data_IF_242127954275
#
_entry.id   IF_242127954275
#
_cell.length_a   1.000
_cell.length_b   1.000
_cell.length_c   1.000
_cell.angle_alpha   90.00
_cell.angle_beta   90.00
_cell.angle_gamma   90.00
#
_symmetry.space_group_name_H-M   'P 1'
#
loop_
_entity.id
_entity.type
_entity.pdbx_description
1 polymer ?
#
# COMPACT_ATOMS: atom_id res chain seq x y z
N UNK A 1 -10.18 -1.63 -8.45
CA UNK A 1 -10.28 -0.06 -9.26
C UNK A 1 -9.60 0.77 -9.62
N UNK A 2 -8.10 1.31 -9.02
CA UNK A 2 -7.17 1.82 -9.59
C UNK A 2 -6.54 1.23 -10.77
N UNK A 3 -6.24 -0.09 -10.79
CA UNK A 3 -5.96 -0.76 -11.92
C UNK A 3 -6.74 -0.60 -13.34
N UNK A 4 -7.75 -0.86 -13.12
CA UNK A 4 -8.81 -0.70 -14.37
C UNK A 4 -8.71 1.01 -14.40
N UNK A 5 -8.48 1.93 -13.66
CA UNK A 5 -8.44 2.93 -14.29
C UNK A 5 -7.47 3.79 -14.85
N UNK A 6 -6.28 3.16 -14.19
CA UNK A 6 -4.99 3.21 -14.90
C UNK A 6 -4.80 2.53 -16.78
N UNK A 7 -6.14 1.66 -16.99
CA UNK A 7 -5.66 0.16 -17.83
C UNK A 7 -4.37 -0.96 -17.90
N UNK A 8 -4.28 -0.86 -16.80
CA UNK A 8 -3.19 -2.05 -15.74
C UNK A 8 -4.15 -3.28 -15.94
N UNK A 9 -3.05 -4.76 -16.00
CA UNK A 9 -3.47 -5.95 -16.29
C UNK A 9 -3.81 -6.15 -14.05
N UNK A 10 -5.20 -6.39 -13.84
CA UNK A 10 -5.38 -7.27 -12.60
C UNK A 10 -5.87 -8.14 -12.19
N UNK A 11 -5.58 -8.83 -11.18
CA UNK A 11 -6.05 -10.45 -11.04
C UNK A 11 -6.64 -10.72 -9.43
N UNK A 12 -6.59 -9.34 -8.70
CA UNK A 12 -7.12 -9.43 -7.31
C UNK A 12 -8.05 -8.85 -7.66
N UNK A 13 -9.73 -9.28 -7.27
CA UNK A 13 -10.97 -8.96 -6.86
C UNK A 13 -11.64 -8.85 -5.78
N UNK A 14 -11.11 -7.43 -5.03
CA UNK A 14 -11.35 -7.08 -3.66
C UNK A 14 -12.86 -6.44 -3.42
N UNK A 15 -13.49 -7.25 -3.03
CA UNK A 15 -15.18 -6.57 -2.88
C UNK A 15 -16.04 -6.47 -1.37
N UNK A 16 -15.55 -4.87 -1.95
CA UNK A 16 -16.36 -4.31 -0.21
C UNK A 16 -18.02 -4.58 -0.39
N UNK A 17 -18.62 -4.79 0.54
CA UNK A 17 -19.71 -5.16 0.72
C UNK A 17 -20.36 -4.41 2.34
N UNK A 18 -21.57 -4.13 2.59
CA UNK A 18 -22.19 -3.92 3.58
C UNK A 18 -23.04 -5.09 4.16
N UNK A 19 -22.74 -6.39 3.29
CA UNK A 19 -23.56 -7.43 4.13
C UNK A 19 -21.97 -7.80 4.97
N UNK A 20 -23.18 -8.21 6.69
CA UNK A 20 -21.77 -9.31 7.60
C UNK A 20 -21.92 -10.51 6.86
N UNK A 21 -20.53 -11.11 7.77
CA UNK A 21 -19.90 -12.04 6.89
C UNK A 21 -20.43 -13.42 6.87
N UNK A 22 -21.55 -13.60 7.87
CA UNK A 22 -22.47 -14.29 8.19
C UNK A 22 -23.63 -14.43 7.00
N UNK A 23 -24.46 -13.04 6.89
CA UNK A 23 -24.81 -13.01 5.47
C UNK A 23 -24.08 -13.42 4.16
N UNK A 24 -22.66 -12.86 3.80
CA UNK A 24 -22.16 -13.19 2.42
C UNK A 24 -22.06 -15.01 2.66
N UNK A 25 -22.10 -15.63 3.87
CA UNK A 25 -21.71 -16.94 3.92
C UNK A 25 -23.15 -17.82 3.66
N UNK A 26 -24.32 -16.99 4.00
CA UNK A 26 -25.75 -17.57 4.00
C UNK A 26 -25.91 -17.51 1.98
N UNK A 27 -25.61 -15.89 1.84
CA UNK A 27 -26.06 -15.97 0.23
C UNK A 27 -25.50 -17.26 -0.86
N UNK A 28 -23.96 -17.34 -0.11
CA UNK A 28 -23.21 -18.03 -0.78
C UNK A 28 -23.02 -19.62 -1.00
N UNK A 29 -24.13 -20.09 -0.09
CA UNK A 29 -23.77 -21.52 0.78
C UNK A 29 -23.93 -22.29 -0.53
N UNK A 30 -24.22 -22.31 -2.01
CA UNK A 30 -23.87 -22.97 -3.01
C UNK A 30 -22.41 -23.02 -3.12
N UNK A 31 -21.86 -22.09 -2.88
CA UNK A 31 -20.37 -21.83 -3.24
C UNK A 31 -19.42 -22.97 -2.27
N UNK A 32 -18.27 -22.69 -2.49
CA UNK A 32 -17.33 -23.14 -1.58
C UNK A 32 -16.86 -22.15 -0.68
N UNK A 33 -17.23 -21.83 0.93
CA UNK A 33 -16.63 -21.31 0.80
C UNK A 33 -15.89 -21.32 2.06
N UNK A 34 -14.31 -20.16 2.36
CA UNK A 34 -13.96 -20.39 3.55
C UNK A 34 -13.43 -19.02 4.18
N UNK A 35 -13.84 -19.14 5.40
CA UNK A 35 -13.83 -18.13 6.48
C UNK A 35 -12.68 -17.63 6.67
N UNK A 36 -11.75 -17.05 5.87
CA UNK A 36 -10.59 -17.10 6.38
C UNK A 36 -10.30 -15.08 7.09
N UNK A 37 -11.17 -14.92 6.91
CA UNK A 37 -11.02 -13.66 8.05
C UNK A 37 -12.11 -13.16 8.94
N UNK A 38 -12.81 -13.81 9.22
CA UNK A 38 -14.12 -13.29 10.17
C UNK A 38 -13.86 -12.07 10.82
N UNK A 39 -12.86 -12.53 11.82
CA UNK A 39 -12.88 -11.48 12.86
C UNK A 39 -12.56 -10.09 11.97
N UNK A 40 -12.27 -10.18 10.81
CA UNK A 40 -11.78 -8.73 10.34
C UNK A 40 -12.86 -8.29 8.86
N UNK A 41 -13.82 -8.96 8.90
CA UNK A 41 -14.85 -8.83 8.05
C UNK A 41 -14.48 -9.85 6.59
N UNK A 42 -13.33 -10.31 6.38
CA UNK A 42 -13.39 -10.79 4.86
C UNK A 42 -14.17 -12.64 5.10
N UNK A 43 -14.26 -12.91 3.66
CA UNK A 43 -14.75 -14.21 3.34
C UNK A 43 -14.32 -14.34 2.34
N UNK A 44 -13.61 -15.53 1.76
CA UNK A 44 -13.45 -16.23 0.66
C UNK A 44 -14.56 -16.89 -0.01
N UNK A 45 -14.45 -16.51 -1.18
CA UNK A 45 -15.89 -17.51 -2.06
C UNK A 45 -15.00 -17.84 -3.15
N UNK A 46 -15.63 -19.14 -3.52
CA UNK A 46 -14.21 -19.84 -4.99
C UNK A 46 -15.55 -20.37 -5.82
N UNK A 47 -15.40 -19.43 -6.78
CA UNK A 47 -16.40 -19.63 -7.87
C UNK A 47 -15.20 -19.84 -9.15
N UNK A 48 -15.53 -21.07 -9.58
CA UNK A 48 -14.92 -22.02 -10.96
C UNK A 48 -13.44 -22.02 -10.40
N UNK A 49 -13.34 -22.55 -9.03
CA UNK A 49 -12.03 -22.70 -8.70
C UNK A 49 -11.06 -20.89 -8.27
N UNK A 50 -12.09 -20.03 -8.85
CA UNK A 50 -11.29 -18.35 -8.74
C UNK A 50 -11.43 -17.65 -7.55
N UNK A 51 -10.87 -17.26 -6.55
CA UNK A 51 -10.99 -16.99 -5.33
C UNK A 51 -11.96 -15.61 -5.22
N UNK A 52 -12.44 -14.91 -4.98
CA UNK A 52 -12.63 -13.76 -4.82
C UNK A 52 -13.22 -13.29 -3.20
N UNK A 53 -12.14 -12.37 -2.48
CA UNK A 53 -12.37 -11.74 -1.31
C UNK A 53 -13.50 -10.64 -1.18
N UNK A 54 -14.81 -10.81 -0.62
CA UNK A 54 -15.60 -10.37 0.00
C UNK A 54 -15.57 -9.66 1.74
N UNK A 55 -15.17 -8.63 1.36
CA UNK A 55 -15.02 -7.85 2.29
C UNK A 55 -16.25 -7.11 3.38
N UNK A 56 -16.64 -7.20 4.27
CA UNK A 56 -17.67 -6.08 5.48
C UNK A 56 -17.33 -4.78 5.16
N UNK A 57 -17.74 -3.97 4.81
CA UNK A 57 -17.54 -2.13 5.68
C UNK A 57 -16.82 -2.11 6.60
N UNK A 58 -15.94 -1.51 7.20
CA UNK A 58 -15.78 -1.45 8.64
C UNK A 58 -14.98 -0.39 8.58
N UNK A 59 -15.01 0.09 10.15
CA UNK A 59 -13.71 1.22 10.61
C UNK A 59 -12.97 0.83 11.45
N UNK A 60 -11.83 0.90 11.37
CA UNK A 60 -10.26 0.42 12.81
C UNK A 60 -10.99 0.92 13.77
N UNK A 61 -10.52 0.41 14.34
CA UNK A 61 -10.43 0.73 15.93
C UNK A 61 -8.77 1.00 16.09
N UNK A 62 -8.67 1.41 17.19
CA UNK A 62 -6.93 1.74 17.81
C UNK A 62 -6.19 0.39 17.86
N UNK A 63 -5.25 0.89 16.95
CA UNK A 63 -3.92 0.09 16.97
C UNK A 63 -2.85 0.24 18.26
N UNK A 64 -2.95 -0.82 18.48
CA UNK A 64 -1.57 -1.16 19.37
C UNK A 64 -0.54 -1.70 18.95
N UNK A 65 -0.14 -2.58 17.79
CA UNK A 65 1.11 -2.95 17.52
C UNK A 65 1.40 -2.58 15.99
N UNK A 66 0.99 -1.63 15.70
CA UNK A 66 1.16 -0.88 14.89
C UNK A 66 0.92 -1.66 13.82
N UNK A 67 -0.26 -2.59 13.30
CA UNK A 67 -0.29 -3.52 12.79
C UNK A 67 -2.15 -3.50 12.19
N UNK A 68 -2.37 -4.03 13.40
CA UNK A 68 -3.81 -4.43 13.17
C UNK A 68 -4.56 -3.90 14.25
N UNK A 69 -5.65 -2.97 13.86
CA UNK A 69 -6.84 -2.97 14.65
C UNK A 69 -7.03 -3.50 15.83
N UNK A 70 -7.53 -3.23 17.09
CA UNK A 70 -7.65 -4.19 18.16
C UNK A 70 -9.08 -5.02 18.28
N UNK A 71 -9.77 -3.54 17.62
CA UNK A 71 -11.22 -4.29 17.46
C UNK A 71 -11.73 -3.32 16.31
N UNK A 72 -12.48 -4.08 15.49
CA UNK A 72 -13.09 -3.67 14.06
C UNK A 72 -14.89 -3.50 14.51
N UNK A 73 -15.33 -2.23 13.88
CA UNK A 73 -16.95 -2.14 14.13
C UNK A 73 -16.97 -1.91 12.53
N UNK A 74 -18.03 -3.17 11.77
CA UNK A 74 -18.65 -3.03 11.02
C UNK A 74 -19.77 -1.94 10.50
N UNK A 75 -19.78 -1.13 9.78
CA UNK A 75 -20.26 -0.47 9.18
C UNK A 75 -21.14 -0.53 7.89
N UNK A 76 -22.15 0.14 7.76
CA UNK A 76 -23.00 0.06 6.52
C UNK A 76 -22.56 1.12 4.99
N UNK A 77 -22.07 2.30 5.72
CA UNK A 77 -21.04 3.04 4.83
C UNK A 77 -19.78 2.89 4.52
N UNK A 78 -20.21 3.17 3.03
CA UNK A 78 -18.57 2.28 2.61
C UNK A 78 -17.92 4.12 2.55
N UNK A 79 -17.95 5.29 3.05
CA UNK A 79 -16.86 6.30 3.07
C UNK A 79 -16.05 5.77 3.67
N UNK A 80 -17.05 5.32 4.87
CA UNK A 80 -15.73 4.75 6.62
C UNK A 80 -15.01 4.08 6.23
N UNK A 81 -15.22 2.76 5.54
CA UNK A 81 -14.35 1.68 5.01
C UNK A 81 -13.06 2.61 3.92
N UNK A 82 -13.35 3.52 2.92
CA UNK A 82 -12.60 3.98 2.30
C UNK A 82 -11.54 4.75 3.05
N UNK A 83 -11.96 5.56 4.00
CA UNK A 83 -11.14 6.70 4.97
C UNK A 83 -10.43 5.31 5.63
N UNK A 84 -9.96 4.30 5.96
CA UNK A 84 -9.80 3.72 7.00
C UNK A 84 -8.16 3.44 5.60
N UNK A 85 -8.18 3.41 4.77
CA UNK A 85 -7.25 2.85 3.73
C UNK A 85 -5.95 4.07 3.90
N UNK A 86 -4.99 3.78 2.90
CA UNK A 86 -3.18 4.03 2.86
C UNK A 86 -3.38 5.17 2.03
N UNK A 87 -4.02 5.49 0.50
CA UNK A 87 -3.71 6.06 -0.20
C UNK A 87 -4.43 6.36 -1.26
N UNK A 88 -5.29 8.03 -1.28
CA UNK A 88 -6.56 8.06 -1.96
C UNK A 88 -6.89 7.63 -3.73
N UNK A 89 -5.91 7.00 -3.98
CA UNK A 89 -5.92 6.22 -5.28
C UNK A 89 -5.81 4.91 -4.69
N UNK A 90 -6.40 4.29 -3.59
CA UNK A 90 -6.23 3.14 -3.54
C UNK A 90 -7.81 2.62 -2.80
N UNK A 91 -8.44 4.18 -2.47
CA UNK A 91 -9.95 4.69 -1.55
C UNK A 91 -10.82 4.98 -2.87
N UNK A 92 -10.98 4.41 -3.43
CA UNK A 92 -11.56 4.41 -5.03
C UNK A 92 -13.02 3.04 -4.73
N UNK A 93 -14.07 2.81 -4.78
CA UNK A 93 -14.79 1.78 -5.53
C UNK A 93 -15.35 2.10 -6.65
N UNK A 94 -16.08 1.00 -6.95
CA UNK A 94 -16.91 1.29 -8.48
C UNK A 94 -17.74 0.05 -8.57
N UNK A 95 -19.30 0.55 -8.54
CA UNK A 95 -19.67 -0.49 -8.57
C UNK A 95 -19.99 -1.13 -10.51
N UNK A 96 -21.15 -2.63 -10.00
CA UNK A 96 -21.18 -3.00 -11.31
C UNK A 96 -22.09 -2.59 -12.28
N UNK A 97 -22.35 -0.95 -12.65
CA UNK A 97 -22.63 -0.75 -13.63
C UNK A 97 -21.47 0.61 -14.13
N UNK A 98 -20.56 0.48 -13.38
CA UNK A 98 -19.12 1.04 -13.43
C UNK A 98 -19.28 2.48 -12.90
N UNK A 99 -20.23 3.09 -12.03
CA UNK A 99 -20.33 4.01 -11.08
C UNK A 99 -19.15 4.26 -9.96
N UNK A 100 -18.44 5.41 -10.20
CA UNK A 100 -17.42 5.44 -9.49
C UNK A 100 -17.75 6.20 -8.06
N UNK A 101 -17.30 5.75 -6.75
CA UNK A 101 -17.67 6.29 -5.87
C UNK A 101 -15.78 6.75 -4.83
N UNK A 102 -15.95 7.95 -5.35
CA UNK A 102 -14.40 8.45 -5.18
C UNK A 102 -14.36 9.86 -4.32
N UNK A 103 -14.39 9.41 -2.54
CA UNK A 103 -14.70 10.06 -2.02
C UNK A 103 -13.79 11.25 -1.35
N UNK A 104 -12.33 10.90 -1.66
CA UNK A 104 -11.55 11.14 -1.27
C UNK A 104 -10.28 11.52 -2.49
N UNK A 105 -11.07 12.40 -4.05
CA UNK A 105 -10.49 12.32 -4.76
C UNK A 105 -9.07 11.66 -5.74
N UNK A 106 -9.04 10.10 -5.35
CA UNK A 106 -8.12 9.54 -5.87
C UNK A 106 -7.94 9.33 -7.05
N UNK A 107 -9.10 9.50 -8.04
CA UNK A 107 -8.92 9.69 -9.55
C UNK A 107 -7.94 10.95 -9.84
N UNK A 108 -8.53 12.04 -9.32
CA UNK A 108 -7.59 13.03 -9.69
C UNK A 108 -5.93 12.95 -9.10
N UNK A 109 -5.93 12.28 -8.10
CA UNK A 109 -4.28 12.19 -7.84
C UNK A 109 -3.52 10.84 -8.61
N UNK A 110 -4.76 10.26 -9.52
CA UNK A 110 -4.02 9.09 -10.12
C UNK A 110 -3.82 9.86 -11.86
N UNK A 111 -4.47 11.21 -12.28
CA UNK A 111 -5.04 11.79 -13.42
C UNK A 111 -3.12 12.76 -13.10
N UNK A 112 -2.89 12.97 -12.24
CA UNK A 112 -1.98 13.86 -11.53
C UNK A 112 -0.99 13.22 -11.51
N UNK A 113 -0.82 11.58 -11.52
CA UNK A 113 0.16 10.79 -11.27
C UNK A 113 0.97 10.86 -9.18
N UNK A 114 -0.43 11.61 -8.17
CA UNK A 114 -0.06 11.54 -7.07
C UNK A 114 -0.49 10.57 -6.05
N UNK A 115 1.26 10.23 -5.27
CA UNK A 115 0.49 9.31 -3.65
C UNK A 115 0.50 10.50 -3.10
N UNK A 116 -0.86 10.41 -2.48
CA UNK A 116 -1.40 11.40 -1.34
C UNK A 116 -2.35 10.02 -0.21
N UNK A 117 -1.54 10.79 1.14
CA UNK A 117 -2.38 9.65 2.46
C UNK A 117 -3.95 10.10 2.08
N UNK A 118 -4.81 9.21 2.53
CA UNK A 118 -6.10 9.49 3.17
C UNK A 118 -6.50 9.91 4.48
N UNK A 119 -6.83 11.51 4.36
CA UNK A 119 -6.47 12.12 5.50
C UNK A 119 -4.97 12.52 6.06
N UNK A 120 -4.94 12.40 7.18
CA UNK A 120 -3.72 12.68 8.17
C UNK A 120 -2.59 12.04 7.71
N UNK A 121 -1.68 12.25 7.19
CA UNK A 121 -0.61 11.09 7.07
C UNK A 121 0.25 10.89 7.98
N UNK A 122 0.64 11.89 8.90
CA UNK A 122 0.85 11.08 10.48
C UNK A 122 0.37 10.33 10.81
N UNK A 123 -1.45 10.40 11.18
CA UNK A 123 -2.35 9.56 11.93
C UNK A 123 -2.01 8.23 10.97
N UNK A 124 -2.26 8.01 9.81
CA UNK A 124 -2.12 6.73 9.20
C UNK A 124 -0.68 5.89 9.30
N UNK A 125 0.44 6.72 9.33
CA UNK A 125 1.79 6.08 9.37
C UNK A 125 1.98 5.75 10.73
N UNK A 126 1.30 6.20 11.81
CA UNK A 126 1.21 5.99 13.43
C UNK A 126 0.22 4.66 13.20
N UNK A 127 -0.65 4.55 12.51
CA UNK A 127 -1.54 3.04 13.04
C UNK A 127 -1.13 1.96 12.19
N UNK A 128 -0.12 1.73 10.93
CA UNK A 128 0.19 1.07 10.55
C UNK A 128 1.86 1.79 9.50
N UNK A 129 3.00 1.85 10.18
CA UNK A 129 4.22 2.10 10.01
C UNK A 129 4.61 1.48 8.37
N UNK A 130 3.85 0.11 8.08
CA UNK A 130 4.25 -0.22 7.27
C UNK A 130 3.78 0.80 5.35
N UNK A 131 3.04 1.22 5.94
CA UNK A 131 2.23 2.62 4.81
C UNK A 131 3.38 3.49 4.28
N UNK A 132 4.53 3.60 5.47
CA UNK A 132 5.47 4.38 4.88
C UNK A 132 6.46 3.79 3.38
N UNK A 133 6.41 2.50 3.64
CA UNK A 133 7.20 1.84 2.89
C UNK A 133 6.22 1.48 1.63
N UNK A 134 5.38 1.52 1.45
CA UNK A 134 4.16 1.02 1.15
C UNK A 134 4.22 2.29 -0.06
N UNK A 135 4.16 3.64 0.88
CA UNK A 135 3.59 4.99 -0.22
C UNK A 135 5.26 4.93 -1.42
N UNK A 136 6.36 4.61 -0.76
CA UNK A 136 7.85 4.39 -1.38
C UNK A 136 7.77 3.51 -2.68
N UNK A 137 6.97 2.32 -2.64
CA UNK A 137 6.56 2.04 -3.23
C UNK A 137 6.12 2.16 -4.43
N UNK A 138 4.61 2.74 -4.08
CA UNK A 138 3.46 3.07 -5.08
C UNK A 138 4.31 4.04 -5.85
N UNK A 139 4.81 4.90 -5.11
CA UNK A 139 5.53 6.00 -6.27
C UNK A 139 6.92 4.99 -7.24
N UNK A 140 7.40 4.32 -6.72
CA UNK A 140 8.44 3.34 -7.52
C UNK A 140 7.57 2.99 -8.77
N UNK A 141 6.58 2.02 -8.76
CA UNK A 141 5.37 1.10 -9.52
C UNK A 141 4.95 1.74 -10.37
N UNK A 142 4.09 2.68 -9.84
CA UNK A 142 3.09 3.56 -10.51
C UNK A 142 3.75 4.82 -11.77
N UNK A 143 5.23 4.73 -10.76
CA UNK A 143 5.94 5.86 -11.13
C UNK A 143 5.16 7.29 -11.17
N UNK A 144 4.59 7.97 -9.99
CA UNK A 144 3.83 8.75 -9.46
C UNK A 144 4.70 9.18 -8.10
N UNK A 145 4.63 10.69 -7.81
CA UNK A 145 4.97 11.55 -6.95
C UNK A 145 4.74 11.19 -5.76
N UNK A 146 5.16 11.29 -4.70
CA UNK A 146 4.38 11.43 -3.10
C UNK A 146 4.19 12.90 -2.79
N UNK A 147 2.76 13.20 -2.54
CA UNK A 147 2.28 14.23 -1.52
C UNK A 147 3.35 15.04 -0.86
N UNK A 148 3.30 16.14 -0.81
CA UNK A 148 4.48 16.89 0.00
C UNK A 148 4.42 16.65 1.27
N UNK A 149 3.11 16.67 1.93
CA UNK A 149 2.94 16.17 3.19
C UNK A 149 3.31 15.20 3.76
N UNK A 150 2.17 14.11 2.88
CA UNK A 150 2.57 12.53 2.81
C UNK A 150 4.14 11.79 3.05
N UNK A 151 5.33 12.80 1.76
CA UNK A 151 6.61 12.89 1.95
C UNK A 151 7.11 13.31 3.45
N UNK A 152 6.60 14.23 3.93
CA UNK A 152 7.38 14.74 5.07
C UNK A 152 7.29 13.71 6.00
N UNK A 153 6.02 13.20 6.03
CA UNK A 153 5.53 12.29 7.38
C UNK A 153 6.35 11.04 7.20
N UNK A 154 6.59 10.35 5.80
CA UNK A 154 7.54 9.39 5.42
C UNK A 154 8.61 9.58 6.16
N UNK A 155 9.42 10.53 5.74
CA UNK A 155 10.91 10.96 6.36
C UNK A 155 10.55 11.30 7.94
N UNK A 156 9.91 12.00 7.92
CA UNK A 156 9.49 12.09 10.26
C UNK A 156 8.95 10.54 10.63
N UNK A 157 8.68 9.84 10.13
CA UNK A 157 8.60 8.49 10.93
C UNK A 157 9.23 7.10 10.69
N UNK A 158 10.18 7.43 9.25
CA UNK A 158 10.79 6.64 9.37
C UNK A 158 11.11 5.69 10.21
N UNK A 159 11.63 5.86 11.31
CA UNK A 159 11.86 5.01 12.55
C UNK A 159 11.24 4.34 13.05
N UNK A 160 9.55 4.46 12.64
CA UNK A 160 8.65 3.36 12.95
C UNK A 160 8.41 2.16 12.07
N UNK A 161 9.91 2.31 10.99
CA UNK A 161 9.41 0.70 10.93
C UNK A 161 10.57 -0.11 11.37
N UNK A 162 11.22 0.14 11.65
CA UNK A 162 11.76 -0.60 13.06
C UNK A 162 11.16 -2.02 14.13
N UNK A 163 9.80 -1.48 14.10
CA UNK A 163 8.73 -2.41 14.36
C UNK A 163 7.97 -3.35 13.47
N UNK A 164 8.05 -3.49 12.38
CA UNK A 164 7.54 -4.05 11.14
C UNK A 164 8.81 -5.02 11.14
N UNK A 165 8.06 -6.43 11.07
CA UNK A 165 8.47 -7.74 11.08
C UNK A 165 9.30 -7.61 9.41
N UNK A 166 10.16 -8.34 9.46
CA UNK A 166 11.70 -8.60 8.09
C UNK A 166 10.66 -9.17 6.79
N UNK A 167 9.73 -10.07 6.70
CA UNK A 167 8.67 -10.96 6.02
C UNK A 167 7.78 -9.70 5.54
N UNK A 168 7.58 -8.86 6.20
CA UNK A 168 6.66 -7.74 5.88
C UNK A 168 7.34 -6.52 4.88
N UNK A 169 8.69 -6.12 5.35
CA UNK A 169 9.75 -5.00 5.03
C UNK A 169 9.66 -5.73 3.01
N UNK A 170 10.22 -6.97 3.47
CA UNK A 170 10.98 -7.79 2.47
C UNK A 170 9.75 -7.50 0.99
N UNK A 171 8.92 -8.15 0.92
CA UNK A 171 7.27 -8.02 0.32
C UNK A 171 7.29 -6.77 -0.03
N UNK A 172 7.45 -5.74 0.41
CA UNK A 172 7.22 -4.23 -0.02
C UNK A 172 8.61 -3.88 -1.17
N UNK A 173 9.75 -4.51 -0.25
CA UNK A 173 10.68 -3.80 -0.67
C UNK A 173 11.20 -4.57 -2.21
N UNK A 174 11.11 -5.71 -2.19
CA UNK A 174 11.52 -6.42 -3.47
C UNK A 174 9.58 -6.25 -4.70
N UNK A 175 9.06 -5.46 -4.18
CA UNK A 175 8.10 -4.98 -5.12
C UNK A 175 8.53 -2.97 -5.62
N UNK A 176 9.02 -2.92 -4.91
CA UNK A 176 9.81 -1.13 -4.85
C UNK A 176 10.90 -1.51 -5.90
N UNK A 177 11.69 -2.12 -5.58
CA UNK A 177 12.98 -2.67 -6.88
C UNK A 177 12.48 -2.99 -8.10
N UNK A 178 11.33 -4.04 -8.03
CA UNK A 178 10.93 -4.27 -9.77
C UNK A 178 10.31 -3.34 -10.22
N UNK A 179 9.74 -1.72 -9.63
CA UNK A 179 9.20 -0.90 -9.79
C UNK A 179 9.65 -0.06 -11.32
N UNK A 180 9.39 0.57 -12.15
CA UNK A 180 9.64 1.08 -13.75
C UNK A 180 10.32 2.22 -13.04
N UNK A 181 10.04 3.06 -12.02
CA UNK A 181 11.17 4.40 -11.38
C UNK A 181 12.27 3.83 -10.15
N UNK A 182 12.22 3.00 -9.99
CA UNK A 182 13.02 2.38 -8.82
C UNK A 182 14.24 3.02 -8.03
N UNK A 183 15.26 3.41 -9.32
CA UNK A 183 16.57 4.09 -9.50
C UNK A 183 16.36 5.78 -8.74
N UNK A 184 15.29 6.47 -9.40
CA UNK A 184 14.80 7.72 -8.86
C UNK A 184 14.35 7.66 -7.45
N UNK A 185 13.90 6.98 -7.21
CA UNK A 185 13.17 6.75 -5.67
C UNK A 185 13.77 5.75 -4.59
N UNK A 186 14.51 5.29 -5.32
CA UNK A 186 15.86 4.50 -4.27
C UNK A 186 16.66 5.51 -3.67
N UNK A 187 16.78 6.52 -4.64
CA UNK A 187 18.25 7.87 -4.60
C UNK A 187 17.63 8.87 -3.34
N UNK A 188 15.81 8.79 -3.97
CA UNK A 188 15.42 10.28 -3.12
C UNK A 188 14.72 9.91 -1.74
N UNK A 189 14.58 8.58 -1.48
CA UNK A 189 14.24 7.92 -0.12
C UNK A 189 15.32 7.16 0.79
N UNK A 190 16.18 7.70 -0.02
CA UNK A 190 17.79 6.82 0.37
C UNK A 190 17.83 6.59 2.46
N UNK A 191 17.33 7.59 2.54
CA UNK A 191 17.30 7.89 4.05
C UNK A 191 16.14 6.48 5.21
N UNK A 192 15.12 6.54 4.07
CA UNK A 192 14.23 4.81 4.29
C UNK A 192 15.16 3.87 4.25
N UNK A 193 15.62 3.89 3.04
CA UNK A 193 16.11 2.64 2.62
C UNK A 193 17.27 2.12 3.79
N UNK A 194 18.07 3.19 4.23
CA UNK A 194 19.22 3.07 5.37
C UNK A 194 18.45 2.47 6.64
N UNK A 195 17.42 3.22 7.11
CA UNK A 195 16.58 2.78 7.99
C UNK A 195 16.09 1.17 8.08
N UNK A 196 15.62 0.26 6.77
CA UNK A 196 15.26 -0.94 6.55
C UNK A 196 16.53 -1.45 6.21
N UNK A 197 17.77 -1.37 5.61
CA UNK A 197 18.77 -2.02 5.69
C UNK A 197 20.25 -1.16 5.91
N UNK A 198 20.75 -1.11 7.45
CA UNK A 198 21.55 0.09 8.20
C UNK A 198 22.81 -0.16 7.55
N UNK A 199 22.87 -1.05 6.62
CA UNK A 199 24.27 -1.40 6.06
C UNK A 199 24.88 -0.58 4.98
N UNK A 200 23.57 -0.60 4.10
CA UNK A 200 23.81 0.68 3.11
C UNK A 200 23.96 1.73 3.45
N UNK A 201 24.13 2.33 4.61
CA UNK A 201 24.48 3.68 5.14
C UNK A 201 26.01 4.04 4.74
N UNK A 202 26.73 3.16 4.82
CA UNK A 202 28.40 3.11 4.30
C UNK A 202 28.74 3.70 3.30
N UNK A 203 27.99 3.40 2.27
CA UNK A 203 28.27 3.44 0.89
C UNK A 203 26.98 5.04 0.63
N UNK A 204 26.42 5.57 1.15
CA UNK A 204 26.01 6.92 0.86
C UNK A 204 26.98 7.72 0.72
N UNK A 205 27.06 8.54 0.09
CA UNK A 205 28.20 9.97 -0.38
C UNK A 205 29.66 9.49 -0.32
N UNK A 206 29.69 7.46 -0.81
CA UNK A 206 30.76 6.82 -0.68
C UNK A 206 31.33 7.09 -2.09
N UNK A 207 32.64 8.16 -2.31
CA UNK A 207 33.21 8.48 -3.52
C UNK A 207 34.10 7.29 -4.05
N UNK A 208 34.17 6.76 -5.13
CA UNK A 208 34.95 5.37 -5.28
C UNK A 208 36.33 5.76 -5.84
N UNK A 209 37.20 6.84 -6.04
CA UNK A 209 37.91 7.47 -6.39
C UNK A 209 38.70 7.27 -7.91
N UNK A 210 38.19 6.52 -8.67
CA UNK A 210 38.09 6.08 -9.80
C UNK A 210 37.87 6.10 -11.12
N UNK A 211 38.57 6.61 -12.09
CA UNK A 211 38.21 7.34 -13.36
C UNK A 211 37.18 6.36 -14.29
N UNK A 212 37.01 5.17 -13.64
CA UNK A 212 36.04 4.13 -14.31
C UNK A 212 34.22 3.99 -13.82
N UNK A 213 34.29 4.67 -12.33
CA UNK A 213 33.18 5.19 -11.67
C UNK A 213 32.28 6.39 -12.03
N UNK A 214 31.31 6.63 -12.06
CA UNK A 214 30.83 7.71 -12.56
C UNK A 214 30.19 7.97 -11.42
N UNK A 215 29.45 7.61 -10.01
CA UNK A 215 28.56 7.35 -9.28
C UNK A 215 29.10 7.02 -7.93
N UNK A 216 28.97 7.62 -6.83
CA UNK A 216 28.99 7.04 -5.35
C UNK A 216 29.07 5.14 -5.60
N UNK A 217 29.04 4.72 -4.28
CA UNK A 217 28.62 3.15 -4.10
C UNK A 217 27.31 2.99 -4.16
N UNK A 218 26.63 3.92 -3.71
CA UNK A 218 24.96 3.66 -3.39
C UNK A 218 23.83 3.78 -4.59
N UNK A 219 24.60 4.71 -5.63
CA UNK A 219 23.90 5.15 -6.77
C UNK A 219 24.43 3.86 -7.20
N UNK A 220 25.59 3.71 -7.46
CA UNK A 220 26.47 2.56 -8.40
C UNK A 220 25.81 1.00 -7.74
N UNK A 221 25.23 0.61 -6.81
CA UNK A 221 24.40 -0.49 -6.23
C UNK A 221 23.19 -0.27 -6.91
N UNK A 222 22.44 0.74 -6.64
CA UNK A 222 21.08 1.23 -6.96
C UNK A 222 20.65 1.10 -8.31
N UNK A 223 21.91 1.64 -9.55
CA UNK A 223 21.62 1.57 -10.72
C UNK A 223 22.01 0.12 -11.26
N UNK A 224 22.86 -0.71 -10.57
CA UNK A 224 22.78 -2.38 -10.73
C UNK A 224 22.24 -3.00 -10.90
N UNK A 225 21.16 -2.91 -9.37
CA UNK A 225 19.85 -3.51 -9.35
C UNK A 225 18.79 -3.29 -10.40
N UNK A 226 18.63 -2.40 -11.15
CA UNK A 226 17.70 -1.92 -12.36
C UNK A 226 18.47 -2.35 -13.68
N UNK A 227 19.50 -2.63 -13.78
CA UNK A 227 20.04 -3.00 -15.30
C UNK A 227 19.72 -4.48 -15.90
#
# INVERSE_FOLDING_TARGET
>A
VRSALMVLPFHDYDIPANALPQQIMEVFADYRVIPTGIKHGTVTVLCNDEPFEITTFRIDGEYSDSRHPENVTFTANLRDDLARRDFTVNAIAMDLRGEIFDPFEGESDIKKGIIRCVGNPVERFTEDALRILRGVRFASVLGFELEADTANAIHQLKNRLDNISAERISVELMKLICGKNCVQILLEYRDIIGQIIPELIPAFDHEQHSPYHKYDVYEHIIRAVNA
#
